data_IF_080323903664
#
_entry.id   IF_080323903664
#
_cell.length_a   1.000
_cell.length_b   1.000
_cell.length_c   1.000
_cell.angle_alpha   90.00
_cell.angle_beta   90.00
_cell.angle_gamma   90.00
#
_symmetry.space_group_name_H-M   'P 1'
#
loop_
_entity.id
_entity.type
_entity.pdbx_description
1 polymer ?
#
# COMPACT_ATOMS: atom_id res chain seq x y z
N UNK A 1 -39.90 9.74 41.91
CA UNK A 1 -39.80 10.92 41.24
C UNK A 1 -38.74 11.40 40.95
N UNK A 2 -37.58 10.63 39.86
CA UNK A 2 -35.93 11.27 39.78
C UNK A 2 -35.83 12.95 39.53
N UNK A 3 -35.06 13.14 40.34
CA UNK A 3 -35.29 14.95 40.33
C UNK A 3 -34.35 15.10 39.28
N UNK A 4 -34.74 15.62 37.95
CA UNK A 4 -33.71 16.21 36.93
C UNK A 4 -32.72 17.02 37.21
N UNK A 5 -32.32 17.87 38.62
CA UNK A 5 -31.31 18.50 38.91
C UNK A 5 -30.03 17.18 39.26
N UNK A 6 -30.45 15.72 39.24
CA UNK A 6 -29.26 15.00 39.85
C UNK A 6 -28.54 14.47 38.35
N UNK A 7 -29.04 14.76 37.11
CA UNK A 7 -28.04 14.83 35.53
C UNK A 7 -27.66 16.26 35.92
N UNK A 8 -27.65 17.17 36.04
CA UNK A 8 -26.32 18.31 36.21
C UNK A 8 -25.16 17.94 36.78
N UNK A 9 -24.09 18.52 35.84
CA UNK A 9 -22.84 17.90 35.87
C UNK A 9 -22.47 19.01 37.36
N UNK A 10 -21.76 17.47 38.32
CA UNK A 10 -21.69 18.54 39.47
C UNK A 10 -19.80 18.47 39.11
N UNK A 11 -19.58 19.68 38.80
CA UNK A 11 -18.04 19.74 38.57
C UNK A 11 -17.40 20.02 40.08
N UNK A 12 -18.12 19.89 40.96
CA UNK A 12 -16.87 19.70 42.20
C UNK A 12 -16.24 18.45 42.86
N UNK A 13 -16.84 17.46 42.10
CA UNK A 13 -16.66 16.13 42.27
C UNK A 13 -15.28 15.87 41.33
N UNK A 14 -14.56 16.94 40.10
CA UNK A 14 -14.05 16.08 39.44
C UNK A 14 -12.52 16.59 39.96
N UNK A 15 -11.85 15.56 40.36
CA UNK A 15 -10.06 15.45 40.62
C UNK A 15 -9.38 16.31 39.80
N UNK A 16 -8.77 17.00 40.51
CA UNK A 16 -7.68 17.70 39.41
C UNK A 16 -7.04 16.57 38.60
N UNK A 17 -6.49 15.91 39.20
CA UNK A 17 -5.49 14.89 38.29
C UNK A 17 -6.39 14.57 36.81
N UNK A 18 -8.00 13.76 36.91
CA UNK A 18 -8.61 13.59 35.65
C UNK A 18 -8.96 14.75 34.55
N UNK A 19 -9.04 16.22 35.23
CA UNK A 19 -8.90 16.93 34.17
C UNK A 19 -7.56 17.20 33.69
N UNK A 20 -6.47 17.21 34.34
CA UNK A 20 -5.19 17.44 33.68
C UNK A 20 -4.82 16.51 32.75
N UNK A 21 -5.51 14.43 32.98
CA UNK A 21 -5.48 13.61 32.14
C UNK A 21 -6.17 13.89 30.72
N UNK A 22 -7.14 14.64 31.32
CA UNK A 22 -7.84 15.03 29.70
C UNK A 22 -7.50 15.86 28.89
N UNK A 23 -7.04 17.01 29.67
CA UNK A 23 -6.92 18.40 28.40
C UNK A 23 -5.56 17.82 27.89
N UNK A 24 -4.43 17.05 28.47
CA UNK A 24 -3.13 16.37 27.74
C UNK A 24 -3.21 15.36 27.18
N UNK A 25 -4.65 14.74 27.12
CA UNK A 25 -4.98 13.59 26.12
C UNK A 25 -5.50 14.46 24.70
N UNK A 26 -6.76 14.95 25.21
CA UNK A 26 -6.87 16.03 23.62
C UNK A 26 -6.16 16.58 23.41
N UNK A 27 -5.51 17.55 23.57
CA UNK A 27 -4.22 17.79 22.91
C UNK A 27 -2.97 17.44 21.97
N UNK A 28 -2.60 16.16 23.01
CA UNK A 28 -1.50 15.49 21.54
C UNK A 28 -2.22 15.12 20.77
N UNK A 29 -3.70 14.45 20.87
CA UNK A 29 -4.28 13.78 19.56
C UNK A 29 -4.45 15.31 18.83
N UNK A 30 -4.99 16.16 19.07
CA UNK A 30 -5.29 16.98 18.21
C UNK A 30 -3.99 17.68 17.45
N UNK A 31 -2.84 17.90 17.99
CA UNK A 31 -1.33 18.31 17.58
C UNK A 31 -0.95 16.90 16.88
N UNK A 32 -1.53 15.59 17.08
CA UNK A 32 -0.83 14.42 16.28
C UNK A 32 -1.98 14.83 15.06
N UNK A 33 -2.84 14.93 14.75
CA UNK A 33 -4.18 15.11 13.66
C UNK A 33 -2.94 16.35 12.79
N UNK A 34 -3.35 17.52 13.61
CA UNK A 34 -2.60 18.94 12.59
C UNK A 34 -1.61 18.24 11.82
N UNK A 35 -0.62 17.69 12.98
CA UNK A 35 1.00 17.79 12.26
C UNK A 35 0.59 16.72 11.37
N UNK A 36 -0.03 15.63 11.27
CA UNK A 36 -0.02 14.61 10.27
C UNK A 36 -1.13 15.12 9.04
N UNK A 37 -1.95 16.36 9.10
CA UNK A 37 -2.22 16.68 7.96
C UNK A 37 -1.45 18.02 7.46
N UNK A 38 -0.25 18.61 8.26
CA UNK A 38 0.90 19.09 7.56
C UNK A 38 1.69 17.95 6.78
N UNK A 39 1.87 17.22 7.26
CA UNK A 39 2.86 16.40 6.69
C UNK A 39 2.53 16.01 5.23
N UNK A 40 1.18 15.44 5.11
CA UNK A 40 0.35 14.71 3.85
C UNK A 40 0.47 16.07 3.27
N UNK A 41 0.17 17.40 3.59
CA UNK A 41 -0.12 18.42 2.57
C UNK A 41 1.17 18.86 1.92
N UNK A 42 2.43 18.58 2.77
CA UNK A 42 3.80 18.77 2.33
C UNK A 42 4.07 17.90 1.30
N UNK A 43 3.77 16.91 1.35
CA UNK A 43 4.55 15.52 0.69
C UNK A 43 4.22 15.94 -0.99
N UNK A 44 2.78 16.34 -1.52
CA UNK A 44 2.61 16.26 -2.97
C UNK A 44 3.40 17.58 -3.40
N UNK A 45 3.42 18.58 -2.50
CA UNK A 45 4.35 19.80 -2.98
C UNK A 45 5.49 19.54 -3.13
N UNK A 46 6.27 18.48 -2.40
CA UNK A 46 7.43 18.12 -2.30
C UNK A 46 8.10 17.26 -3.73
N UNK A 47 7.19 16.10 -3.71
CA UNK A 47 7.11 15.03 -5.00
C UNK A 47 6.95 16.22 -6.29
N UNK A 48 5.63 17.06 -6.49
CA UNK A 48 5.42 18.13 -7.96
C UNK A 48 6.64 18.67 -8.08
N UNK A 49 7.35 19.28 -6.88
CA UNK A 49 8.42 20.08 -7.21
C UNK A 49 9.77 19.22 -8.26
N UNK A 50 9.50 17.77 -7.29
CA UNK A 50 11.15 16.95 -7.42
C UNK A 50 10.46 16.78 -9.38
N UNK A 51 9.30 16.39 -9.51
CA UNK A 51 8.94 15.99 -11.03
C UNK A 51 9.17 17.49 -11.85
N UNK A 52 8.69 18.49 -11.31
CA UNK A 52 9.20 19.42 -12.37
C UNK A 52 10.44 19.66 -12.37
N UNK A 53 11.24 19.46 -11.40
CA UNK A 53 12.64 19.64 -11.94
C UNK A 53 13.31 18.86 -12.64
N UNK A 54 12.66 17.61 -12.51
CA UNK A 54 13.43 16.40 -13.86
C UNK A 54 12.96 16.79 -14.94
N UNK A 55 11.34 17.12 -15.57
CA UNK A 55 10.88 17.58 -16.58
C UNK A 55 11.69 18.46 -16.84
N UNK A 56 12.15 19.59 -16.42
CA UNK A 56 12.66 20.64 -16.74
C UNK A 56 14.76 20.39 -17.03
N UNK A 57 15.39 19.27 -16.55
CA UNK A 57 16.02 18.76 -17.01
C UNK A 57 16.56 18.15 -18.15
N UNK A 58 15.23 17.20 -18.67
CA UNK A 58 14.89 16.55 -19.55
C UNK A 58 14.33 17.59 -20.83
N UNK A 59 14.55 18.83 -20.77
CA UNK A 59 14.01 19.44 -21.86
C UNK A 59 12.79 20.02 -22.32
N UNK A 60 12.15 18.96 -21.47
CA UNK A 60 10.50 19.71 -21.43
C UNK A 60 9.71 20.53 -21.10
N UNK A 61 10.07 21.89 -21.25
CA UNK A 61 9.57 22.91 -20.73
C UNK A 61 8.33 23.36 -21.23
N UNK A 62 7.62 22.85 -21.51
CA UNK A 62 6.06 22.70 -21.92
C UNK A 62 4.98 22.72 -21.04
N UNK A 63 5.33 20.76 -21.49
CA UNK A 63 4.89 19.87 -20.38
C UNK A 63 5.12 20.50 -18.80
N UNK A 64 6.34 21.12 -18.18
CA UNK A 64 6.67 21.64 -17.09
C UNK A 64 5.63 23.04 -16.67
N UNK A 65 5.50 23.41 -17.69
CA UNK A 65 4.66 24.95 -17.30
C UNK A 65 2.85 24.76 -17.83
N UNK A 66 2.94 23.39 -18.33
CA UNK A 66 1.43 22.89 -17.81
C UNK A 66 0.53 23.33 -16.81
N UNK A 67 -0.39 23.98 -16.27
CA UNK A 67 -1.10 24.60 -15.24
C UNK A 67 -1.16 23.28 -14.36
N UNK A 68 -1.51 22.38 -14.59
CA UNK A 68 -2.10 20.93 -14.07
C UNK A 68 -1.17 18.90 -14.13
N UNK A 69 -0.42 19.36 -13.45
CA UNK A 69 0.14 17.73 -13.00
C UNK A 69 -0.83 17.72 -11.58
N UNK A 70 -2.55 17.95 -11.96
CA UNK A 70 -3.32 17.29 -11.01
C UNK A 70 -4.26 16.45 -11.48
N UNK A 71 -3.87 15.68 -11.91
CA UNK A 71 -4.69 14.21 -11.96
C UNK A 71 -5.57 13.62 -11.19
N UNK A 72 -7.16 13.80 -11.55
CA UNK A 72 -8.00 14.05 -9.69
C UNK A 72 -7.70 11.98 -9.73
N UNK A 73 -8.30 12.09 -8.33
CA UNK A 73 -7.50 10.21 -7.74
C UNK A 73 -8.44 9.09 -8.96
N UNK A 74 -9.83 9.83 -9.47
CA UNK A 74 -10.44 9.19 -10.01
C UNK A 74 -10.29 8.39 -11.34
N UNK A 75 -9.37 9.19 -12.18
CA UNK A 75 -8.72 8.72 -13.26
C UNK A 75 -7.83 8.45 -13.19
N UNK A 76 -6.87 8.90 -12.03
CA UNK A 76 -5.35 7.67 -11.47
C UNK A 76 -6.23 6.00 -11.02
N UNK A 77 -7.09 6.09 -10.34
CA UNK A 77 -7.91 4.72 -10.08
C UNK A 77 -8.37 3.87 -11.62
N UNK A 78 -8.67 5.00 -12.24
CA UNK A 78 -9.27 4.50 -13.69
C UNK A 78 -8.31 3.72 -14.24
N UNK A 79 -7.23 4.33 -14.78
CA UNK A 79 -5.90 3.98 -15.30
C UNK A 79 -4.92 2.64 -14.67
N UNK A 80 -5.01 2.96 -13.61
CA UNK A 80 -4.58 1.62 -12.73
C UNK A 80 -5.22 0.39 -12.68
N UNK A 81 -6.92 0.60 -12.37
CA UNK A 81 -7.69 -0.52 -12.94
C UNK A 81 -7.65 -1.07 -14.42
N UNK A 82 -7.34 -0.17 -15.04
CA UNK A 82 -7.02 -0.69 -17.08
C UNK A 82 -6.04 -1.19 -16.74
N UNK A 83 -4.93 -0.88 -16.32
CA UNK A 83 -3.56 -1.54 -16.25
C UNK A 83 -3.52 -3.15 -16.04
N UNK A 84 -4.11 -3.17 -14.44
CA UNK A 84 -4.34 -4.40 -13.72
C UNK A 84 -4.91 -5.42 -14.59
N UNK A 85 -6.11 -5.26 -14.80
CA UNK A 85 -6.94 -5.42 -16.06
C UNK A 85 -6.47 -6.17 -16.91
N UNK A 86 -5.37 -5.22 -17.50
CA UNK A 86 -4.63 -5.68 -19.19
C UNK A 86 -3.24 -6.73 -18.65
N UNK A 87 -2.87 -6.19 -17.49
CA UNK A 87 -1.57 -7.06 -16.81
C UNK A 87 -2.27 -8.48 -16.15
N UNK A 88 -3.54 -8.66 -16.06
CA UNK A 88 -3.85 -9.79 -15.40
C UNK A 88 -4.37 -10.53 -16.37
N UNK A 89 -5.13 -10.46 -17.52
CA UNK A 89 -5.54 -11.22 -18.71
C UNK A 89 -3.94 -11.62 -19.48
N UNK A 90 -3.13 -11.03 -19.40
CA UNK A 90 -1.60 -11.64 -19.85
C UNK A 90 -1.16 -12.79 -19.08
N UNK A 91 -1.48 -12.69 -17.44
CA UNK A 91 -0.59 -14.36 -17.04
C UNK A 91 -2.03 -14.86 -17.51
N UNK A 92 -1.80 -16.47 -17.09
CA UNK A 92 -2.43 -17.33 -16.96
C UNK A 92 -2.89 -17.13 -15.31
N UNK A 93 -4.24 -17.66 -15.30
CA UNK A 93 -5.04 -17.87 -13.69
C UNK A 93 -4.18 -19.18 -13.42
N UNK A 94 -3.28 -18.45 -12.29
CA UNK A 94 -2.07 -19.86 -11.82
C UNK A 94 -3.86 -20.35 -10.79
N UNK A 95 -4.03 -21.83 -11.07
CA UNK A 95 -4.80 -22.46 -10.37
C UNK A 95 -4.22 -22.93 -8.97
N UNK A 96 -4.24 -21.90 -7.37
CA UNK A 96 -3.71 -22.11 -6.45
C UNK A 96 -3.54 -23.58 -6.00
N UNK A 97 -3.73 -24.59 -6.76
CA UNK A 97 -4.32 -25.80 -5.95
C UNK A 97 -2.85 -26.16 -6.48
N UNK A 98 -1.88 -27.05 -5.55
CA UNK A 98 -0.71 -27.64 -5.98
C UNK A 98 -0.96 -29.12 -5.92
N UNK A 99 -1.82 -29.55 -7.21
CA UNK A 99 -2.46 -31.03 -7.10
C UNK A 99 -0.89 -32.31 -7.50
N UNK A 100 -0.18 -32.38 -6.48
CA UNK A 100 1.18 -33.15 -6.72
C UNK A 100 0.78 -34.53 -7.21
N UNK A 101 0.41 -34.55 -8.52
CA UNK A 101 0.22 -36.25 -8.68
C UNK A 101 1.34 -36.90 -8.30
N UNK A 102 1.38 -37.72 -7.29
CA UNK A 102 2.48 -38.61 -7.14
C UNK A 102 1.99 -39.95 -8.20
N UNK A 103 2.86 -39.65 -8.81
CA UNK A 103 3.08 -40.82 -10.04
C UNK A 103 3.97 -41.98 -9.24
N UNK A 104 3.96 -43.09 -9.14
CA UNK A 104 4.55 -44.19 -7.98
C UNK A 104 6.00 -44.60 -8.60
N UNK A 105 6.34 -43.80 -10.09
CA UNK A 105 7.67 -43.75 -10.42
C UNK A 105 8.92 -43.30 -9.50
N UNK A 106 9.42 -44.42 -8.67
CA UNK A 106 10.81 -44.13 -7.62
C UNK A 106 11.65 -43.86 -8.75
N UNK A 107 11.66 -43.52 -9.74
CA UNK A 107 12.53 -42.38 -10.29
C UNK A 107 12.22 -41.39 -11.30
N UNK A 108 12.85 -40.22 -11.53
CA UNK A 108 12.78 -39.03 -12.44
C UNK A 108 13.38 -39.33 -13.54
N UNK A 109 12.57 -39.47 -14.99
CA UNK A 109 13.11 -39.45 -15.82
C UNK A 109 14.47 -38.34 -16.39
N UNK A 110 14.10 -37.30 -15.92
CA UNK A 110 15.17 -35.88 -16.00
C UNK A 110 16.50 -35.99 -15.29
N UNK A 111 16.75 -37.06 -14.64
CA UNK A 111 18.20 -37.37 -13.78
C UNK A 111 18.71 -38.89 -14.31
N UNK A 112 18.16 -39.79 -14.80
CA UNK A 112 18.02 -41.30 -14.95
C UNK A 112 19.64 -41.59 -15.99
N UNK A 113 20.63 -42.07 -15.20
CA UNK A 113 21.87 -42.49 -15.08
C UNK A 113 21.87 -43.26 -16.61
N UNK A 114 20.87 -44.04 -16.40
CA UNK A 114 20.93 -45.12 -17.74
C UNK A 114 20.70 -44.64 -18.73
N UNK A 115 20.23 -43.40 -19.16
CA UNK A 115 19.95 -43.41 -20.48
C UNK A 115 22.00 -42.63 -21.02
N UNK A 116 22.81 -42.54 -20.38
CA UNK A 116 24.14 -41.75 -20.01
C UNK A 116 25.23 -43.24 -20.28
N UNK A 117 24.54 -44.61 -20.39
CA UNK A 117 25.47 -45.33 -20.07
C UNK A 117 25.51 -45.64 -21.54
N UNK A 118 26.72 -45.53 -22.15
CA UNK A 118 26.91 -46.65 -23.54
C UNK A 118 27.50 -47.51 -23.47
N UNK A 119 26.74 -48.36 -23.51
CA UNK A 119 26.92 -50.51 -24.12
C UNK A 119 28.16 -50.33 -24.99
N UNK A 120 28.86 -49.67 -25.50
CA UNK A 120 29.98 -50.39 -26.53
C UNK A 120 30.66 -51.40 -25.54
N UNK A 121 30.19 -52.81 -25.73
CA UNK A 121 31.02 -53.75 -25.02
C UNK A 121 31.76 -54.15 -26.21
N UNK A 122 33.12 -54.22 -26.35
CA UNK A 122 33.91 -54.60 -27.24
C UNK A 122 34.40 -55.97 -26.69
N UNK A 123 33.85 -57.24 -27.64
CA UNK A 123 33.98 -58.82 -27.75
C UNK A 123 35.29 -58.54 -27.91
#
# INVERSE_FOLDING_TARGET
MIHIADILFDLSAIDGFALTITIVGYSVVFLALAFMYYVFTMLPKIINLNIRQKLRRQGKHEEAAGESIDVPGEVNAAISMALHLYFSELHDEESNVMTIKRVSKRYSPWSSKIYGLNTYTRR
#
